data_IF_491544165530
#
_entry.id   IF_491544165530
#
_cell.length_a   1.000
_cell.length_b   1.000
_cell.length_c   1.000
_cell.angle_alpha   90.00
_cell.angle_beta   90.00
_cell.angle_gamma   90.00
#
_symmetry.space_group_name_H-M   'P 1'
#
loop_
_entity.id
_entity.type
_entity.pdbx_description
1 polymer ?
#
# COMPACT_ATOMS: atom_id res chain seq x y z
N UNK A 1 -9.15 -11.63 -35.65
CA UNK A 1 -9.73 -12.33 -34.76
C UNK A 1 -8.60 -12.90 -33.56
N UNK A 2 -7.23 -13.28 -33.66
CA UNK A 2 -6.51 -13.91 -33.22
C UNK A 2 -6.06 -13.10 -31.44
N UNK A 3 -6.52 -11.96 -31.77
CA UNK A 3 -5.68 -10.74 -30.51
C UNK A 3 -7.13 -11.52 -29.77
N UNK A 4 -8.12 -11.97 -29.57
CA UNK A 4 -9.35 -12.07 -28.83
C UNK A 4 -9.29 -13.34 -28.11
N UNK A 5 -8.90 -14.09 -28.87
CA UNK A 5 -8.30 -15.26 -28.12
C UNK A 5 -7.14 -15.40 -27.34
N UNK A 6 -6.22 -14.89 -27.35
CA UNK A 6 -5.20 -14.89 -26.60
C UNK A 6 -5.30 -14.40 -25.11
N UNK A 7 -5.87 -12.86 -25.25
CA UNK A 7 -6.52 -12.74 -23.92
C UNK A 7 -7.60 -13.14 -23.31
N UNK A 8 -8.23 -13.99 -23.90
CA UNK A 8 -9.60 -15.04 -23.11
C UNK A 8 -8.68 -15.94 -22.55
N UNK A 9 -7.81 -16.58 -23.36
CA UNK A 9 -6.77 -17.81 -22.53
C UNK A 9 -6.19 -17.53 -20.94
N UNK A 10 -5.62 -16.07 -21.08
CA UNK A 10 -4.74 -15.65 -20.06
C UNK A 10 -5.82 -15.51 -19.10
N UNK A 11 -7.10 -14.92 -19.37
CA UNK A 11 -8.21 -14.66 -18.03
C UNK A 11 -8.64 -15.93 -17.44
N UNK A 12 -8.75 -17.14 -18.28
CA UNK A 12 -9.48 -18.25 -17.51
C UNK A 12 -8.00 -19.04 -17.10
N UNK A 13 -6.74 -18.57 -17.69
CA UNK A 13 -5.56 -19.38 -16.67
C UNK A 13 -5.43 -18.72 -15.29
N UNK A 14 -5.80 -17.38 -15.36
CA UNK A 14 -5.63 -16.05 -14.19
C UNK A 14 -6.64 -16.40 -13.07
N UNK A 15 -8.26 -17.20 -13.63
CA UNK A 15 -9.19 -17.58 -12.84
C UNK A 15 -8.95 -18.49 -11.93
N UNK A 16 -8.15 -19.80 -12.75
CA UNK A 16 -8.05 -20.78 -12.47
C UNK A 16 -6.58 -20.80 -11.16
N UNK A 17 -5.33 -19.57 -11.41
CA UNK A 17 -4.81 -19.59 -10.20
C UNK A 17 -5.16 -18.93 -8.81
N UNK A 18 -6.50 -17.87 -9.38
CA UNK A 18 -7.31 -17.41 -8.31
C UNK A 18 -7.62 -18.25 -7.28
N UNK A 19 -8.74 -19.36 -8.28
CA UNK A 19 -9.02 -20.72 -7.07
C UNK A 19 -7.88 -21.18 -6.47
N UNK A 20 -6.53 -21.36 -7.08
CA UNK A 20 -5.76 -21.74 -6.21
C UNK A 20 -5.43 -21.47 -5.49
N UNK A 21 -5.00 -19.67 -5.27
CA UNK A 21 -4.96 -18.73 -4.08
C UNK A 21 -6.18 -19.32 -3.15
N UNK A 22 -6.94 -19.07 -3.40
CA UNK A 22 -8.30 -19.42 -2.09
C UNK A 22 -8.56 -20.80 -1.72
N UNK A 23 -7.77 -21.76 -2.19
CA UNK A 23 -7.70 -23.21 -1.65
C UNK A 23 -6.44 -22.79 -0.92
N UNK A 24 -5.39 -22.48 -0.98
CA UNK A 24 -4.39 -22.89 -0.55
C UNK A 24 -4.94 -22.16 0.81
N UNK A 25 -5.37 -20.64 0.90
CA UNK A 25 -5.59 -20.01 1.91
C UNK A 25 -7.02 -20.50 2.68
N UNK A 26 -7.77 -21.41 2.10
CA UNK A 26 -8.85 -22.07 3.09
C UNK A 26 -8.34 -23.19 3.97
N UNK A 27 -7.31 -23.64 3.68
CA UNK A 27 -6.88 -25.12 4.29
C UNK A 27 -5.36 -24.86 5.19
N UNK A 28 -4.81 -23.37 4.99
CA UNK A 28 -3.82 -23.07 5.79
C UNK A 28 -4.01 -23.67 7.55
N UNK A 29 -3.11 -24.47 8.11
CA UNK A 29 -2.94 -24.77 9.14
C UNK A 29 -1.36 -24.45 9.23
N UNK A 30 -1.08 -24.42 10.77
CA UNK A 30 0.55 -24.07 11.25
C UNK A 30 1.42 -25.00 10.69
N UNK A 31 1.32 -26.71 10.81
CA UNK A 31 2.00 -27.63 10.09
C UNK A 31 2.26 -27.85 8.50
N UNK A 32 1.36 -26.88 7.84
CA UNK A 32 1.52 -26.49 6.41
C UNK A 32 1.60 -25.08 5.69
N UNK A 33 2.12 -24.08 6.88
CA UNK A 33 2.15 -22.68 6.96
C UNK A 33 3.21 -22.62 5.66
N UNK A 34 4.80 -23.17 6.14
CA UNK A 34 5.54 -22.52 5.15
C UNK A 34 5.81 -23.05 4.00
N UNK A 35 4.88 -24.49 3.51
CA UNK A 35 4.83 -25.21 2.07
C UNK A 35 3.96 -24.22 1.77
N UNK A 36 3.16 -24.37 2.25
CA UNK A 36 1.84 -23.30 1.27
C UNK A 36 1.86 -21.59 1.04
N UNK A 37 2.84 -21.12 1.78
CA UNK A 37 3.68 -19.41 2.08
C UNK A 37 4.21 -19.64 0.73
N UNK A 38 5.09 -20.56 0.60
CA UNK A 38 5.63 -20.90 -0.51
C UNK A 38 5.79 -20.90 -2.38
N UNK A 39 4.14 -21.89 -1.89
CA UNK A 39 3.49 -22.39 -3.25
C UNK A 39 2.78 -20.60 -3.84
N UNK A 40 2.02 -19.87 -2.58
CA UNK A 40 1.48 -18.61 -2.85
C UNK A 40 2.34 -17.98 -3.37
N UNK A 41 3.43 -17.76 -2.72
CA UNK A 41 4.58 -16.70 -3.25
C UNK A 41 5.29 -17.16 -5.17
N UNK A 42 5.31 -18.32 -5.54
CA UNK A 42 5.37 -19.12 -6.59
C UNK A 42 4.64 -18.57 -7.47
N UNK A 43 3.34 -18.84 -7.26
CA UNK A 43 2.23 -18.52 -8.09
C UNK A 43 1.75 -16.90 -8.01
N UNK A 44 2.33 -15.96 -7.43
CA UNK A 44 2.67 -14.91 -7.17
C UNK A 44 3.32 -14.18 -8.24
N UNK A 45 4.58 -14.64 -8.12
CA UNK A 45 5.83 -14.43 -8.81
C UNK A 45 5.51 -14.97 -10.65
N UNK A 46 4.94 -16.64 -10.46
CA UNK A 46 4.52 -16.66 -11.86
C UNK A 46 3.85 -15.64 -12.84
N UNK A 47 2.81 -15.50 -12.26
CA UNK A 47 1.57 -14.81 -12.81
C UNK A 47 1.20 -12.95 -12.30
N UNK A 48 2.49 -12.56 -11.74
CA UNK A 48 2.48 -11.55 -11.33
C UNK A 48 1.13 -10.23 -11.09
N UNK A 49 0.70 -8.87 -11.05
CA UNK A 49 0.73 -7.92 -10.08
C UNK A 49 -1.17 -8.32 -9.78
N UNK A 50 -1.54 -8.81 -10.81
CA UNK A 50 -3.17 -9.12 -10.81
C UNK A 50 -3.23 -10.30 -9.53
N UNK A 51 -2.80 -11.30 -9.42
CA UNK A 51 -2.32 -12.64 -8.41
C UNK A 51 -2.26 -11.91 -7.23
N UNK A 52 -1.24 -11.55 -7.06
CA UNK A 52 -0.77 -10.40 -5.92
C UNK A 52 -1.84 -9.78 -5.47
N UNK A 53 -2.61 -8.40 -6.40
CA UNK A 53 -3.85 -8.04 -5.90
C UNK A 53 -4.86 -8.76 -5.51
N UNK A 54 -5.28 -10.06 -6.17
CA UNK A 54 -6.62 -11.28 -5.37
C UNK A 54 -5.73 -11.82 -4.23
N UNK A 55 -4.66 -12.08 -4.09
CA UNK A 55 -4.12 -12.64 -2.58
C UNK A 55 -4.51 -11.42 -1.42
N UNK A 56 -3.80 -10.35 -1.94
CA UNK A 56 -4.37 -9.13 -0.71
C UNK A 56 -5.74 -8.92 -0.75
N UNK A 57 -6.82 -8.85 -1.51
CA UNK A 57 -7.95 -8.82 -1.55
C UNK A 57 -8.20 -10.27 -0.15
N UNK A 58 -7.93 -10.97 -0.55
CA UNK A 58 -8.33 -12.68 0.23
C UNK A 58 -7.67 -12.17 1.77
N UNK A 59 -6.73 -11.93 2.12
CA UNK A 59 -6.04 -11.67 3.10
C UNK A 59 -6.39 -10.48 3.68
N UNK A 60 -6.69 -9.42 3.18
CA UNK A 60 -7.89 -8.67 4.05
C UNK A 60 -8.99 -8.57 4.24
N UNK A 61 -9.95 -9.47 3.16
CA UNK A 61 -11.31 -9.91 3.76
C UNK A 61 -10.84 -11.03 4.93
N UNK A 62 -10.07 -12.02 4.50
CA UNK A 62 -9.71 -12.89 5.86
C UNK A 62 -9.08 -12.37 7.15
N UNK A 63 -8.80 -11.32 6.99
CA UNK A 63 -7.78 -10.47 8.06
C UNK A 63 -8.59 -10.40 9.83
N UNK A 64 -10.10 -11.06 9.74
CA UNK A 64 -10.65 -11.60 10.84
C UNK A 64 -10.02 -12.56 11.56
N UNK A 65 -9.37 -13.47 10.89
CA UNK A 65 -8.35 -14.44 11.20
C UNK A 65 -7.21 -14.19 11.31
N UNK A 66 -6.54 -14.09 12.30
CA UNK A 66 -5.13 -13.51 12.73
C UNK A 66 -4.05 -14.50 11.38
N UNK A 67 -3.60 -13.20 10.92
CA UNK A 67 -2.40 -13.51 10.26
C UNK A 67 -1.45 -13.18 10.95
N UNK A 68 -0.78 -14.38 11.49
CA UNK A 68 0.23 -14.17 12.07
C UNK A 68 1.65 -14.46 10.49
N UNK A 69 2.04 -13.13 10.41
CA UNK A 69 3.22 -12.77 9.72
C UNK A 69 4.24 -12.26 10.52
N UNK A 70 4.71 -13.40 10.69
CA UNK A 70 6.12 -13.40 11.39
C UNK A 70 7.68 -13.68 10.72
N UNK A 71 7.11 -13.26 9.23
CA UNK A 71 8.12 -13.04 8.61
C UNK A 71 7.73 -11.44 7.58
N UNK A 72 8.88 -10.06 7.83
CA UNK A 72 8.82 -9.22 7.20
C UNK A 72 9.26 -9.20 6.18
N UNK A 73 9.76 -10.25 5.51
CA UNK A 73 10.50 -9.95 3.77
C UNK A 73 9.40 -10.54 2.76
N UNK A 74 8.19 -9.88 3.43
CA UNK A 74 7.21 -10.28 2.06
C UNK A 74 7.17 -8.94 1.28
N UNK A 75 7.39 -8.47 0.27
CA UNK A 75 7.08 -7.36 -0.94
C UNK A 75 5.45 -7.57 -0.86
N UNK A 76 4.67 -8.13 0.14
CA UNK A 76 3.41 -7.54 -0.11
C UNK A 76 2.85 -6.57 0.35
N UNK A 77 3.73 -5.57 0.70
CA UNK A 77 3.46 -4.23 1.31
C UNK A 77 4.16 -2.96 0.43
N UNK A 78 3.53 -3.51 -0.46
CA UNK A 78 3.49 -2.39 -1.64
C UNK A 78 1.76 -1.37 -1.42
N UNK A 79 2.39 0.26 -0.97
CA UNK A 79 1.10 0.70 -0.78
C UNK A 79 0.21 1.13 -1.93
N UNK A 80 0.85 0.80 -2.70
CA UNK A 80 0.27 1.58 -4.17
C UNK A 80 -0.70 -0.06 -4.64
N UNK A 81 -0.29 -1.46 -4.25
CA UNK A 81 -1.20 -2.80 -4.44
C UNK A 81 -2.03 -3.15 -3.70
N UNK A 82 -1.78 -2.16 -2.69
CA UNK A 82 -2.81 -2.33 -1.36
C UNK A 82 -4.22 -1.59 -1.70
N UNK A 83 -3.79 -0.28 -2.33
CA UNK A 83 -4.74 0.38 -2.80
C UNK A 83 -5.49 0.21 -4.13
N UNK A 84 -4.87 -0.56 -4.93
CA UNK A 84 -5.80 -1.04 -5.73
C UNK A 84 -6.34 -2.33 -5.76
N UNK A 85 -5.97 -3.10 -4.69
CA UNK A 85 -6.81 -4.31 -3.93
C UNK A 85 -8.22 -3.47 -3.24
N UNK A 86 -7.93 -2.63 -2.82
CA UNK A 86 -8.86 -2.00 -2.04
C UNK A 86 -10.30 -1.70 -3.40
N UNK A 87 -9.42 -0.92 -4.15
CA UNK A 87 -10.31 0.40 -4.84
C UNK A 87 -10.94 -0.70 -5.87
N UNK A 88 -10.49 -1.81 -6.62
CA UNK A 88 -11.21 -2.49 -7.83
C UNK A 88 -11.32 -4.06 -6.74
N UNK A 89 -11.93 -4.04 -5.85
CA UNK A 89 -12.68 -5.28 -4.80
C UNK A 89 -14.23 -4.70 -4.85
N UNK A 90 -14.75 -5.89 -4.74
CA UNK A 90 -16.48 -5.34 -4.59
C UNK A 90 -16.88 -4.86 -3.11
N UNK A 91 -17.76 -4.34 -3.26
CA UNK A 91 -17.85 -3.11 -2.15
C UNK A 91 -18.30 -3.81 -1.03
N UNK A 92 -18.65 -4.96 -0.72
CA UNK A 92 -18.88 -5.76 0.29
C UNK A 92 -18.47 -6.91 0.68
N UNK A 93 -16.98 -6.53 0.27
CA UNK A 93 -16.12 -7.46 1.12
C UNK A 93 -15.26 -6.32 1.90
N UNK A 94 -15.07 -5.37 1.95
CA UNK A 94 -14.84 -4.60 3.04
C UNK A 94 -16.13 -3.63 4.12
N UNK A 95 -17.29 -4.21 3.19
CA UNK A 95 -18.08 -3.77 4.48
C UNK A 95 -17.78 -3.88 6.12
N UNK A 96 -17.34 -2.79 6.87
CA UNK A 96 -17.17 -3.05 7.63
C UNK A 96 -15.55 -3.15 7.93
N UNK A 97 -14.74 -3.06 7.00
CA UNK A 97 -13.09 -3.01 7.29
C UNK A 97 -12.45 -1.91 7.71
N UNK A 98 -11.72 -2.41 8.98
CA UNK A 98 -11.13 -1.53 9.84
C UNK A 98 -9.54 -1.29 9.59
N UNK A 99 -9.28 -0.28 8.95
CA UNK A 99 -8.16 0.09 8.44
C UNK A 99 -6.85 -0.12 9.54
N UNK A 100 -7.47 0.83 10.86
CA UNK A 100 -6.29 0.65 12.17
C UNK A 100 -6.21 -1.09 12.70
N UNK A 101 -6.99 -1.55 12.93
CA UNK A 101 -7.46 -3.04 13.63
C UNK A 101 -6.40 -3.69 12.65
N UNK A 102 -6.89 -3.22 11.29
CA UNK A 102 -6.08 -4.54 10.20
C UNK A 102 -4.21 -4.21 10.22
N UNK A 103 -4.32 -3.35 10.49
CA UNK A 103 -2.72 -2.55 10.90
C UNK A 103 -2.09 -3.11 12.11
N UNK A 104 -2.57 -3.02 12.67
CA UNK A 104 -2.39 -3.77 14.37
C UNK A 104 -2.10 -5.10 14.27
N UNK A 105 -3.07 -6.09 13.63
CA UNK A 105 -2.93 -7.43 13.25
C UNK A 105 -1.51 -7.86 12.52
N UNK A 106 -1.26 -6.84 11.61
CA UNK A 106 -0.15 -7.41 10.82
C UNK A 106 1.15 -6.69 11.20
N UNK A 107 1.23 -5.98 12.64
CA UNK A 107 2.24 -5.04 12.85
C UNK A 107 2.81 -4.25 12.61
N UNK A 108 2.17 -3.64 11.85
CA UNK A 108 2.76 -2.38 11.31
C UNK A 108 3.02 -1.17 12.52
N UNK A 109 4.22 -0.85 12.32
CA UNK A 109 4.66 0.45 12.89
C UNK A 109 4.56 2.07 12.38
N UNK A 110 4.47 2.73 13.05
CA UNK A 110 3.59 4.04 12.87
C UNK A 110 4.21 4.60 11.35
N UNK A 111 5.60 4.72 11.13
CA UNK A 111 5.83 5.25 9.48
C UNK A 111 5.72 3.96 8.74
N UNK A 112 5.34 2.71 8.65
CA UNK A 112 4.57 1.94 8.22
C UNK A 112 3.38 2.41 7.66
N UNK A 113 2.26 2.16 8.96
CA UNK A 113 1.26 2.95 8.88
C UNK A 113 0.67 4.33 7.83
N UNK A 114 1.79 5.29 8.33
CA UNK A 114 1.81 6.61 7.73
C UNK A 114 1.73 6.23 5.67
N UNK A 115 2.93 5.36 5.42
CA UNK A 115 2.96 5.06 4.52
C UNK A 115 2.01 4.55 3.43
N UNK A 116 1.80 3.55 4.16
CA UNK A 116 0.16 2.64 3.68
C UNK A 116 -1.11 3.72 3.88
N UNK A 117 -1.24 4.44 5.11
CA UNK A 117 -2.43 5.67 4.62
C UNK A 117 -2.26 6.48 3.45
N UNK A 118 -1.20 6.72 3.59
CA UNK A 118 -0.92 7.89 2.23
C UNK A 118 -1.22 7.56 0.94
N UNK A 119 -1.01 6.10 0.58
CA UNK A 119 -1.33 5.47 -0.42
C UNK A 119 -3.17 5.38 -0.65
N UNK A 120 -3.50 4.95 0.06
CA UNK A 120 -5.12 4.94 0.34
C UNK A 120 -5.81 6.55 -0.09
N UNK A 121 -4.82 7.97 0.20
CA UNK A 121 -5.08 9.32 0.35
C UNK A 121 -4.92 9.59 -1.39
N UNK A 122 -5.68 9.59 -2.30
CA UNK A 122 -5.58 9.55 -3.47
C UNK A 122 -6.91 10.32 -4.08
N UNK A 123 -7.11 11.23 -4.92
CA UNK A 123 -8.03 11.42 -5.48
C UNK A 123 -8.90 10.68 -6.17
N UNK A 124 -8.56 9.53 -6.86
CA UNK A 124 -8.86 8.19 -7.72
C UNK A 124 -9.63 7.45 -7.29
N UNK A 125 -9.52 7.50 -5.29
CA UNK A 125 -10.20 6.26 -4.51
C UNK A 125 -11.97 6.50 -4.80
N UNK A 126 -12.48 4.97 -5.28
CA UNK A 126 -13.88 4.59 -5.06
C UNK A 126 -14.14 5.05 -3.45
N UNK A 127 -13.40 4.71 -2.69
CA UNK A 127 -13.76 4.27 -1.21
C UNK A 127 -13.61 5.32 -0.34
N UNK A 128 -14.60 6.21 -0.28
CA UNK A 128 -14.41 7.67 0.62
C UNK A 128 -14.50 7.06 2.26
N UNK A 129 -15.28 5.40 2.68
CA UNK A 129 -14.78 5.31 4.12
C UNK A 129 -13.90 5.15 4.35
N UNK A 130 -12.67 4.69 3.66
CA UNK A 130 -10.96 4.22 3.90
C UNK A 130 -10.58 5.63 3.57
N UNK A 131 -11.02 6.21 2.93
CA UNK A 131 -9.90 7.89 3.23
C UNK A 131 -10.30 8.58 4.12
N UNK A 132 -11.45 8.36 4.92
CA UNK A 132 -11.49 8.59 6.36
C UNK A 132 -10.71 8.36 7.59
N UNK A 133 -10.71 6.79 7.49
CA UNK A 133 -10.27 5.96 8.16
C UNK A 133 -8.75 6.41 7.98
N UNK A 134 -8.41 6.41 6.64
CA UNK A 134 -6.55 6.31 6.64
C UNK A 134 -6.06 8.22 7.20
N UNK A 135 -6.95 9.30 7.04
CA UNK A 135 -7.32 10.15 7.62
C UNK A 135 -6.53 10.19 8.83
N UNK A 136 -7.37 10.03 9.75
CA UNK A 136 -7.22 9.23 11.36
C UNK A 136 -5.67 8.49 11.65
N UNK A 137 -5.67 7.87 10.48
CA UNK A 137 -4.46 6.83 10.50
C UNK A 137 -3.42 7.57 10.50
N UNK A 138 -3.31 8.77 9.17
CA UNK A 138 -2.28 9.13 9.29
C UNK A 138 -1.94 10.62 10.77
N UNK A 139 -3.32 11.13 10.59
CA UNK A 139 -3.06 12.00 12.36
C UNK A 139 -2.42 12.12 13.36
N UNK A 140 -2.95 10.10 14.10
CA UNK A 140 -2.68 9.81 14.84
C UNK A 140 -1.70 9.26 14.79
N UNK A 141 -0.69 8.94 13.75
CA UNK A 141 0.44 8.23 13.68
C UNK A 141 1.79 8.96 13.80
N UNK A 142 1.29 10.94 12.68
CA UNK A 142 1.91 11.94 12.40
C UNK A 142 3.64 11.80 13.13
N UNK A 143 3.68 12.35 14.06
CA UNK A 143 4.56 12.61 15.45
C UNK A 143 5.72 11.29 15.24
N UNK A 144 4.79 10.46 15.56
CA UNK A 144 5.89 8.95 15.93
C UNK A 144 6.47 8.65 14.33
N UNK A 145 5.83 8.88 13.26
CA UNK A 145 6.93 8.77 11.94
C UNK A 145 7.70 9.57 11.68
N UNK A 146 7.19 10.70 12.35
CA UNK A 146 8.31 11.85 11.42
C UNK A 146 9.64 11.73 12.13
N UNK A 147 9.68 11.31 13.80
CA UNK A 147 10.39 11.17 14.82
C UNK A 147 11.14 10.16 14.25
N UNK A 148 10.59 8.92 14.10
CA UNK A 148 11.29 7.46 12.56
C UNK A 148 11.46 7.84 11.66
N UNK A 149 11.61 8.63 10.81
CA UNK A 149 12.22 8.98 9.55
C UNK A 149 13.47 9.96 9.82
N UNK A 150 13.79 10.17 10.84
CA UNK A 150 15.37 10.97 11.54
C UNK A 150 16.20 9.95 11.84
N UNK A 151 15.73 8.17 11.92
CA UNK A 151 16.28 7.01 12.44
C UNK A 151 16.83 6.65 11.47
N UNK A 152 17.93 5.79 11.60
CA UNK A 152 18.86 4.75 10.37
C UNK A 152 18.75 3.45 10.96
N UNK A 153 18.42 2.59 10.79
CA UNK A 153 17.50 2.23 9.46
C UNK A 153 16.10 3.28 10.19
N UNK A 154 15.17 3.45 9.24
CA UNK A 154 14.16 4.08 9.37
C UNK A 154 13.11 3.22 9.21
N UNK A 155 13.42 1.67 9.00
CA UNK A 155 12.39 0.56 8.73
C UNK A 155 13.21 -0.69 9.17
N UNK A 156 12.49 -1.52 9.59
CA UNK A 156 13.20 -2.63 10.22
C UNK A 156 13.99 -3.63 9.55
N UNK A 157 13.55 -3.10 8.01
CA UNK A 157 14.28 -3.81 6.72
C UNK A 157 14.84 -3.29 5.86
N UNK A 158 14.78 -1.83 5.11
CA UNK A 158 15.13 -1.52 3.93
C UNK A 158 14.65 0.06 4.47
N UNK A 159 16.02 1.14 4.32
CA UNK A 159 15.52 2.54 4.05
C UNK A 159 14.69 2.81 2.88
N UNK A 160 13.62 3.96 3.47
CA UNK A 160 12.82 4.43 2.01
C UNK A 160 13.67 4.70 0.72
N UNK A 161 13.14 3.99 -0.08
CA UNK A 161 13.97 4.38 -1.47
C UNK A 161 13.33 5.88 -1.90
N UNK A 162 14.14 6.59 -3.00
CA UNK A 162 14.02 7.73 -3.54
C UNK A 162 12.34 7.38 -4.30
N UNK A 163 11.92 6.52 -4.47
CA UNK A 163 10.73 6.23 -5.34
C UNK A 163 9.33 6.17 -4.15
N UNK A 164 9.53 5.30 -3.00
CA UNK A 164 9.09 5.30 -2.08
C UNK A 164 8.49 6.79 -1.14
N UNK A 165 9.78 7.87 -1.12
CA UNK A 165 9.13 9.26 -0.89
C UNK A 165 8.81 9.89 -1.30
N UNK A 166 9.06 9.67 -2.90
CA UNK A 166 8.65 10.95 -4.01
C UNK A 166 6.80 10.81 -3.82
N UNK A 167 6.33 9.41 -3.93
CA UNK A 167 4.97 8.58 -3.47
C UNK A 167 4.35 9.31 -2.60
N UNK A 168 5.15 9.21 -1.14
CA UNK A 168 4.83 9.61 0.25
C UNK A 168 4.65 10.97 0.11
N UNK A 169 5.20 11.99 -0.31
CA UNK A 169 5.38 13.22 -0.33
C UNK A 169 4.50 13.64 -1.33
N UNK A 170 3.86 13.26 -2.42
CA UNK A 170 3.08 13.39 -3.64
C UNK A 170 1.92 13.48 -2.93
N UNK A 171 1.12 12.10 -2.29
CA UNK A 171 -0.25 12.26 -1.26
C UNK A 171 -0.02 13.29 -0.46
N UNK A 172 0.51 13.67 0.58
CA UNK A 172 0.43 14.57 1.97
C UNK A 172 0.87 15.94 1.40
N UNK A 173 1.84 15.91 0.67
CA UNK A 173 2.05 17.58 0.41
C UNK A 173 1.19 18.38 -0.38
N UNK A 174 0.88 17.57 -1.68
CA UNK A 174 0.39 17.89 -2.68
C UNK A 174 -1.06 18.25 -2.70
N UNK A 175 -1.60 19.73 -2.70
CA UNK A 175 -2.91 20.28 -2.73
C UNK A 175 -4.11 20.06 -4.02
N UNK A 176 -4.80 18.95 -3.68
CA UNK A 176 -5.83 19.42 -5.02
C UNK A 176 -6.93 19.85 -4.33
N UNK A 177 -8.01 20.91 -5.40
CA UNK A 177 -8.94 21.17 -5.10
C UNK A 177 -10.14 20.42 -5.08
N UNK A 178 -9.68 18.66 -5.66
CA UNK A 178 -10.81 17.62 -5.14
C UNK A 178 -10.61 16.73 -4.10
N UNK A 179 -8.88 16.81 -3.24
CA UNK A 179 -8.45 16.32 -2.26
C UNK A 179 -7.64 17.13 -1.53
N UNK A 180 -8.06 18.33 -0.53
CA UNK A 180 -7.28 18.97 0.12
C UNK A 180 -6.44 18.50 1.38
N UNK A 181 -5.17 18.52 0.94
CA UNK A 181 -3.90 18.17 2.01
C UNK A 181 -4.61 17.86 3.64
N UNK A 182 -4.57 16.81 3.78
CA UNK A 182 -4.70 15.90 5.25
C UNK A 182 -3.67 16.71 6.58
N UNK A 183 -2.73 16.85 5.67
CA UNK A 183 -1.80 17.72 7.25
C UNK A 183 -1.67 19.49 6.72
N UNK A 184 -1.76 20.05 8.13
CA UNK A 184 -1.52 21.35 8.15
C UNK A 184 -0.32 21.95 7.56
N UNK A 185 -0.22 23.24 7.40
CA UNK A 185 0.80 23.51 6.72
C UNK A 185 2.34 23.19 7.95
N UNK A 186 1.87 23.52 8.78
CA UNK A 186 3.59 22.93 10.18
C UNK A 186 4.08 21.41 10.08
N UNK A 187 3.11 20.81 9.65
CA UNK A 187 3.52 19.19 9.30
C UNK A 187 3.55 19.05 7.86
N UNK A 188 3.24 19.43 6.82
CA UNK A 188 3.85 19.60 5.71
C UNK A 188 5.28 20.28 5.47
N UNK A 189 5.64 21.26 6.11
CA UNK A 189 6.74 21.55 6.26
C UNK A 189 7.96 21.09 7.19
N UNK A 190 7.56 20.12 8.57
CA UNK A 190 8.35 19.04 8.99
C UNK A 190 8.30 17.69 8.59
N UNK A 191 7.39 17.32 7.23
CA UNK A 191 7.69 16.15 7.12
C UNK A 191 8.77 16.44 5.91
N UNK A 192 8.95 17.48 5.48
CA UNK A 192 9.72 18.13 4.13
C UNK A 192 10.70 17.79 4.19
N UNK A 193 11.39 18.77 5.39
CA UNK A 193 12.17 18.97 6.07
C UNK A 193 12.83 17.77 6.90
N UNK A 194 12.35 17.03 7.34
CA UNK A 194 13.16 16.11 7.81
C UNK A 194 13.50 14.60 6.77
N UNK A 195 12.40 14.81 5.61
CA UNK A 195 13.05 13.70 4.55
C UNK A 195 14.27 14.63 3.53
N UNK A 196 14.57 15.83 3.51
CA UNK A 196 15.47 16.71 2.98
C UNK A 196 17.11 16.47 4.17
N UNK A 197 16.49 16.30 5.12
CA UNK A 197 17.68 15.86 6.08
C UNK A 197 17.93 14.49 5.86
N UNK A 198 17.40 13.56 5.61
CA UNK A 198 17.78 12.04 5.20
C UNK A 198 18.06 11.60 3.73
N UNK A 199 17.86 12.72 3.07
CA UNK A 199 18.11 12.55 1.55
C UNK A 199 19.65 13.17 0.80
N UNK A 200 19.23 14.50 1.54
CA UNK A 200 19.82 15.48 1.30
C UNK A 200 19.08 16.48 0.16
N UNK A 201 19.64 17.53 -0.08
CA UNK A 201 19.02 19.09 -0.39
C UNK A 201 18.58 18.89 -1.97
N UNK A 202 20.07 18.36 -3.32
CA UNK A 202 19.82 17.63 -4.08
C UNK A 202 18.87 17.11 -4.23
N UNK A 203 18.69 15.70 -4.03
CA UNK A 203 17.52 14.71 -4.23
C UNK A 203 16.37 15.58 -3.86
N UNK A 204 16.48 15.55 -2.51
CA UNK A 204 14.91 16.83 -2.57
C UNK A 204 14.66 17.50 -3.62
N UNK A 205 15.33 18.21 -3.77
CA UNK A 205 15.37 19.58 -5.23
C UNK A 205 14.28 18.34 -6.23
N UNK A 206 14.85 17.49 -6.91
CA UNK A 206 14.80 16.80 -7.75
C UNK A 206 12.70 15.83 -7.46
N UNK A 207 13.00 15.59 -6.24
CA UNK A 207 11.50 14.70 -5.94
C UNK A 207 10.39 15.85 -6.21
N UNK A 208 10.40 17.00 -5.20
CA UNK A 208 10.05 18.69 -5.39
C UNK A 208 9.55 19.11 -6.96
N UNK A 209 10.16 18.87 -7.57
CA UNK A 209 9.91 19.76 -9.33
C UNK A 209 9.23 18.73 -9.97
N UNK A 210 9.71 17.24 -9.61
CA UNK A 210 8.88 16.49 -10.18
C UNK A 210 6.82 16.43 -9.55
N UNK A 211 6.78 16.34 -8.59
CA UNK A 211 6.13 16.98 -7.65
C UNK A 211 4.87 17.79 -8.28
N UNK A 212 6.09 18.53 -8.78
CA UNK A 212 5.17 20.38 -8.95
C UNK A 212 4.53 20.11 -10.52
N UNK A 213 5.72 19.12 -11.05
CA UNK A 213 5.69 18.78 -12.52
C UNK A 213 4.00 17.79 -12.76
N UNK A 214 4.44 17.17 -12.16
CA UNK A 214 2.85 16.12 -11.63
C UNK A 214 1.65 16.89 -11.54
N UNK A 215 1.87 17.62 -10.60
CA UNK A 215 0.61 18.92 -10.45
C UNK A 215 0.55 19.86 -11.93
N UNK A 216 1.43 20.13 -11.91
CA UNK A 216 0.58 21.14 -13.50
C UNK A 216 0.49 20.19 -14.43
N UNK A 217 0.53 19.19 -14.75
CA UNK A 217 0.22 18.58 -15.71
C UNK A 217 -1.03 17.53 -15.70
N UNK A 218 -1.71 17.54 -14.56
CA UNK A 218 -2.89 17.05 -14.32
C UNK A 218 -4.29 17.95 -14.19
N UNK A 219 -3.77 19.71 -14.68
CA UNK A 219 -4.78 20.58 -14.84
C UNK A 219 -5.07 20.67 -16.27
N UNK A 220 -5.15 19.68 -16.84
CA UNK A 220 -5.53 19.65 -18.57
C UNK A 220 -7.17 18.95 -18.89
#
# INVERSE_FOLDING_TARGET
>A
MALVATTVSNSSLLNIVKAQVVFLLSTLTEDTYERKKAEIRDLCDRHGAEIHVHLLRRLIAASHLRLNLDDPTTSFYDPHSFREAIDKADGQIFLNFDLDRFCERIGLGPLEKLVLASSIISPFTTRRDLVGQASELIQSNFEKSVALLNKTPSFDLDDLSNSAIEKLLSHLVSDSPLMPSILDVQQRHRIISNVQYKIGTEAMGEILEKISSTLRGSSL
#
